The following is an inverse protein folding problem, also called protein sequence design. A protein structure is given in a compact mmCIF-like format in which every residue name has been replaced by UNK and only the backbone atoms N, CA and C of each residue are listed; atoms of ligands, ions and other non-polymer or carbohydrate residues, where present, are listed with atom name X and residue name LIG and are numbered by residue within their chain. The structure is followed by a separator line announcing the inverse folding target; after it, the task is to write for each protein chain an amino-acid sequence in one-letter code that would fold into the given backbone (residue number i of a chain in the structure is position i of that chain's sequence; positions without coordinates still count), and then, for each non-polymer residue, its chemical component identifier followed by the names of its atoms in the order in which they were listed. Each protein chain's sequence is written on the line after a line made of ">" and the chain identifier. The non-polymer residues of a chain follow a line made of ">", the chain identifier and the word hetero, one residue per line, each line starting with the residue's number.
data_IF_190536453046
#
_entry.id   IF_190536453046
#
_cell.length_a   1.000
_cell.length_b   1.000
_cell.length_c   1.000
_cell.angle_alpha   90.00
_cell.angle_beta   90.00
_cell.angle_gamma   90.00
#
_symmetry.space_group_name_H-M   'P 1'
#
loop_
_entity.id
_entity.type
_entity.pdbx_description
1 polymer ?
#
# COMPACT_ATOMS: atom_id res chain seq x y z
N UNK A 1 1.53 -23.29 14.88
CA UNK A 1 2.76 -22.06 15.15
C UNK A 1 2.27 -21.41 14.06
N UNK A 2 1.45 -20.34 13.30
CA UNK A 2 0.99 -19.71 12.75
C UNK A 2 1.91 -18.53 12.28
N UNK A 3 2.86 -18.52 11.18
CA UNK A 3 3.57 -17.81 10.70
C UNK A 3 3.48 -16.85 9.80
N UNK A 4 3.07 -15.55 9.71
CA UNK A 4 3.00 -14.58 8.57
C UNK A 4 4.88 -14.22 8.32
N UNK A 5 4.89 -14.23 6.80
CA UNK A 5 5.84 -13.77 5.93
C UNK A 5 5.50 -12.44 5.43
N UNK A 6 6.36 -11.08 5.83
CA UNK A 6 6.19 -10.42 5.06
C UNK A 6 7.47 -9.91 3.99
N UNK A 7 6.87 -9.70 2.99
CA UNK A 7 7.85 -9.47 1.64
C UNK A 7 8.05 -7.86 1.45
N UNK A 8 9.05 -7.19 2.22
CA UNK A 8 9.42 -6.01 1.90
C UNK A 8 9.69 -5.72 3.48
N UNK A 9 10.53 -5.30 3.79
CA UNK A 9 11.17 -4.86 5.06
C UNK A 9 11.22 -3.30 5.26
N UNK A 10 10.66 -2.58 4.30
CA UNK A 10 11.47 -0.90 4.68
C UNK A 10 10.02 -0.46 5.36
N UNK A 11 9.71 1.15 5.55
CA UNK A 11 8.74 1.50 6.35
C UNK A 11 7.43 1.12 6.11
N UNK A 12 6.90 0.74 5.37
CA UNK A 12 5.45 0.90 4.97
C UNK A 12 5.39 -1.48 5.56
N UNK A 13 6.64 -1.79 5.60
CA UNK A 13 6.64 -3.18 5.62
C UNK A 13 6.60 -3.36 7.38
N UNK A 14 7.48 -2.30 8.31
CA UNK A 14 7.36 -2.41 9.36
C UNK A 14 5.65 -1.80 10.04
N UNK A 15 4.86 -0.64 9.27
CA UNK A 15 3.69 -0.51 9.55
C UNK A 15 2.56 -2.28 9.40
N UNK A 16 3.07 -2.42 8.18
CA UNK A 16 2.28 -4.14 8.25
C UNK A 16 2.30 -4.76 9.01
N UNK A 17 3.80 -5.37 9.53
CA UNK A 17 4.11 -6.03 11.04
C UNK A 17 3.20 -5.51 12.13
N UNK A 18 3.38 -4.39 12.47
CA UNK A 18 2.72 -3.66 13.61
C UNK A 18 0.96 -3.98 13.31
N UNK A 19 0.59 -3.58 12.29
CA UNK A 19 -1.28 -3.84 11.83
C UNK A 19 -1.25 -6.10 12.23
N UNK A 20 -0.38 -6.46 11.57
CA UNK A 20 -0.40 -8.04 11.87
C UNK A 20 -0.47 -8.38 13.09
N UNK A 21 0.42 -7.85 14.42
CA UNK A 21 0.59 -8.35 15.31
C UNK A 21 -0.93 -7.74 16.13
N UNK A 22 -1.29 -6.77 16.14
CA UNK A 22 -2.31 -5.98 16.68
C UNK A 22 -3.90 -7.06 15.79
N UNK A 23 -4.07 -7.68 15.27
CA UNK A 23 -5.06 -9.17 14.51
C UNK A 23 -4.71 -10.32 15.41
N UNK A 24 -3.79 -10.16 16.10
CA UNK A 24 -3.46 -11.55 16.73
C UNK A 24 -3.22 -12.66 16.17
N UNK A 25 -3.54 -12.68 14.64
CA UNK A 25 -3.60 -13.96 14.19
C UNK A 25 -2.44 -15.04 13.88
N UNK A 26 -0.82 -14.26 14.27
CA UNK A 26 -0.20 -15.10 13.84
C UNK A 26 0.71 -15.04 15.03
N UNK A 27 1.69 -16.45 15.49
CA UNK A 27 2.59 -16.03 16.47
C UNK A 27 3.56 -15.79 16.24
N UNK A 28 4.52 -15.66 14.75
CA UNK A 28 5.66 -15.60 14.62
C UNK A 28 5.04 -14.65 13.14
N UNK A 29 5.94 -13.09 13.35
CA UNK A 29 6.11 -12.30 11.78
C UNK A 29 7.34 -11.97 11.38
N UNK A 30 7.60 -12.17 10.55
CA UNK A 30 8.82 -12.55 10.00
C UNK A 30 8.91 -11.44 8.53
N UNK A 31 10.13 -10.74 8.16
CA UNK A 31 10.32 -10.01 6.96
C UNK A 31 11.42 -11.38 6.26
N UNK A 32 11.02 -10.96 5.00
CA UNK A 32 12.06 -11.25 3.86
C UNK A 32 12.28 -10.09 2.74
N UNK A 33 13.28 -9.98 2.60
CA UNK A 33 13.62 -8.22 2.05
C UNK A 33 15.10 -8.72 2.00
N UNK A 34 15.58 -7.99 0.41
CA UNK A 34 16.40 -8.03 -0.70
C UNK A 34 17.78 -7.41 0.31
N UNK A 35 17.30 -6.40 1.35
CA UNK A 35 18.13 -5.83 2.17
C UNK A 35 19.14 -7.18 3.29
N UNK A 36 18.54 -8.03 3.17
CA UNK A 36 19.61 -9.00 4.27
C UNK A 36 20.20 -10.27 3.64
N UNK A 37 21.74 -10.13 3.94
CA UNK A 37 21.81 -10.08 5.36
C UNK A 37 22.38 -8.43 6.38
N UNK A 38 22.37 -7.15 5.31
CA UNK A 38 22.52 -6.28 5.84
C UNK A 38 21.63 -5.68 6.83
N UNK A 39 20.72 -6.00 7.06
CA UNK A 39 19.68 -5.73 8.13
C UNK A 39 19.22 -6.88 8.72
N UNK A 40 19.12 -7.19 9.84
CA UNK A 40 18.78 -8.15 10.19
C UNK A 40 17.32 -7.81 11.14
N UNK A 41 17.02 -6.62 11.63
CA UNK A 41 15.69 -6.38 11.91
C UNK A 41 14.97 -5.26 11.52
N UNK A 42 13.82 -5.12 11.76
CA UNK A 42 12.86 -3.62 11.64
C UNK A 42 11.60 -3.85 12.83
N UNK A 43 12.06 -3.34 13.53
CA UNK A 43 11.32 -2.64 15.11
C UNK A 43 11.95 -4.52 15.75
N UNK A 44 10.39 -4.69 16.54
CA UNK A 44 10.90 -6.00 17.22
C UNK A 44 10.90 -7.36 16.17
N UNK A 45 10.70 -7.31 15.08
CA UNK A 45 10.86 -8.16 13.77
C UNK A 45 11.76 -8.87 13.01
N UNK A 46 12.05 -9.67 13.35
CA UNK A 46 13.36 -10.22 12.04
C UNK A 46 13.27 -10.51 11.10
N UNK A 47 14.71 -10.04 10.06
CA UNK A 47 14.26 -10.65 8.74
C UNK A 47 15.23 -11.96 8.85
N UNK A 48 14.59 -12.98 8.05
CA UNK A 48 15.18 -14.72 8.20
C UNK A 48 15.35 -14.81 6.52
N UNK A 49 15.21 -13.42 5.46
CA UNK A 49 16.39 -14.06 4.05
C UNK A 49 15.71 -13.44 3.64
N UNK A 50 15.95 -13.51 2.07
CA UNK A 50 15.89 -12.64 0.61
C UNK A 50 14.72 -12.73 0.24
N UNK A 51 13.70 -12.10 -0.93
CA UNK A 51 12.38 -12.12 -1.18
C UNK A 51 12.71 -13.64 -2.50
N UNK A 52 13.60 -14.18 -2.83
CA UNK A 52 14.29 -14.74 -3.24
C UNK A 52 13.99 -16.26 -2.63
N UNK A 53 14.75 -16.03 -1.47
CA UNK A 53 14.86 -17.52 -0.70
C UNK A 53 13.88 -17.76 -0.34
N UNK A 54 12.60 -16.50 -0.25
CA UNK A 54 10.93 -17.08 0.36
C UNK A 54 10.58 -17.75 -0.83
N UNK A 55 10.96 -17.22 -2.26
CA UNK A 55 10.22 -18.49 -3.45
C UNK A 55 10.43 -19.69 -3.85
N UNK A 56 11.39 -20.18 -2.85
CA UNK A 56 11.95 -21.15 -2.92
C UNK A 56 11.80 -22.16 -1.62
N UNK A 57 10.71 -21.78 -0.94
CA UNK A 57 9.72 -22.07 0.03
C UNK A 57 8.15 -22.79 -0.11
N UNK A 58 8.44 -24.02 0.40
CA UNK A 58 6.58 -24.82 0.00
C UNK A 58 5.50 -23.86 0.03
N UNK A 59 4.85 -23.57 -0.65
CA UNK A 59 3.33 -22.61 -0.75
C UNK A 59 2.80 -22.57 0.17
N UNK A 60 2.71 -23.88 1.19
CA UNK A 60 2.11 -24.02 2.40
C UNK A 60 2.58 -24.00 3.61
N UNK A 61 3.86 -23.38 3.47
CA UNK A 61 5.14 -23.15 4.70
C UNK A 61 4.13 -22.01 6.08
N UNK A 62 3.93 -20.93 5.20
CA UNK A 62 3.53 -19.68 5.93
C UNK A 62 2.38 -19.00 5.17
N UNK A 63 1.78 -18.11 5.83
CA UNK A 63 0.55 -16.84 5.02
C UNK A 63 1.63 -15.96 4.44
N UNK A 64 1.65 -15.16 3.86
CA UNK A 64 2.17 -14.12 3.14
C UNK A 64 1.78 -12.92 2.62
N UNK A 65 1.94 -11.87 3.01
CA UNK A 65 1.85 -10.55 2.32
C UNK A 65 2.86 -9.86 1.91
N UNK A 66 2.27 -8.92 0.54
CA UNK A 66 3.75 -8.06 -0.08
C UNK A 66 3.18 -6.93 0.16
N UNK A 67 4.42 -6.38 0.74
CA UNK A 67 4.55 -5.09 1.64
C UNK A 67 5.52 -4.08 1.29
N UNK A 68 5.47 -4.05 -0.15
CA UNK A 68 6.27 -3.10 -1.14
C UNK A 68 5.66 -2.04 -1.27
N UNK A 69 6.01 -0.61 -1.25
CA UNK A 69 5.39 0.86 -1.35
C UNK A 69 4.81 0.82 -2.96
N UNK A 70 5.78 0.68 -3.78
CA UNK A 70 5.27 0.63 -5.19
C UNK A 70 4.74 -0.40 -5.76
N UNK A 71 3.60 0.19 -6.45
CA UNK A 71 2.23 -0.44 -6.53
C UNK A 71 2.04 -1.53 -7.99
N UNK A 72 3.40 -1.36 -8.68
CA UNK A 72 3.39 -2.41 -9.82
C UNK A 72 4.10 -3.30 -9.44
N UNK A 73 5.10 -3.50 -8.38
CA UNK A 73 6.27 -4.44 -8.27
C UNK A 73 5.20 -5.14 -7.35
N UNK A 74 4.18 -4.24 -6.43
CA UNK A 74 3.75 -5.04 -5.13
C UNK A 74 2.74 -5.98 -5.98
N UNK A 75 1.77 -5.37 -7.15
CA UNK A 75 0.62 -6.68 -8.19
C UNK A 75 1.93 -7.12 -8.73
N UNK A 76 2.91 -7.23 -9.21
CA UNK A 76 3.97 -8.75 -9.95
C UNK A 76 4.25 -9.65 -9.19
N UNK A 77 4.68 -9.10 -7.74
CA UNK A 77 5.26 -10.27 -6.41
C UNK A 77 3.74 -10.91 -6.27
N UNK A 78 2.65 -9.85 -5.86
CA UNK A 78 1.73 -10.82 -5.53
C UNK A 78 1.23 -12.13 -6.32
N UNK A 79 1.09 -11.64 -7.79
CA UNK A 79 0.45 -12.47 -9.03
C UNK A 79 1.48 -13.44 -8.97
N UNK A 80 3.47 -13.42 -9.26
CA UNK A 80 3.59 -14.33 -9.00
C UNK A 80 3.72 -15.49 -7.84
N UNK A 81 3.52 -14.92 -6.78
CA UNK A 81 3.45 -15.84 -5.23
C UNK A 81 2.19 -16.18 -5.49
N UNK A 82 0.91 -15.52 -6.26
CA UNK A 82 -0.51 -16.56 -6.71
C UNK A 82 -0.39 -17.47 -7.13
N UNK A 83 0.54 -17.32 -8.66
CA UNK A 83 0.54 -18.46 -9.56
C UNK A 83 1.46 -19.74 -9.04
N UNK A 84 2.63 -19.54 -7.95
CA UNK A 84 3.40 -20.80 -7.52
C UNK A 84 2.50 -20.98 -6.23
N UNK A 85 1.40 -20.63 -5.94
CA UNK A 85 0.15 -21.68 -4.98
C UNK A 85 0.41 -21.20 -3.85
N UNK A 86 1.25 -19.72 -3.20
CA UNK A 86 1.73 -19.65 -2.16
C UNK A 86 -0.17 -18.71 -1.72
N UNK A 87 -0.32 -18.38 -0.45
CA UNK A 87 -1.68 -18.02 0.33
C UNK A 87 -1.30 -17.05 0.43
N UNK A 88 -1.74 -16.19 -0.40
CA UNK A 88 -1.79 -14.37 0.15
C UNK A 88 -3.27 -14.14 0.90
N UNK A 89 -2.75 -13.29 2.01
CA UNK A 89 -3.59 -13.19 3.04
C UNK A 89 -3.74 -11.74 3.32
N UNK A 90 -5.33 -11.15 3.94
CA UNK A 90 -5.74 -10.04 3.97
C UNK A 90 -4.66 -9.37 5.51
N UNK A 91 -4.26 -7.95 5.77
CA UNK A 91 -3.49 -7.85 7.74
C UNK A 91 -4.71 -6.77 7.41
N UNK A 92 -5.91 -6.77 8.13
CA UNK A 92 -6.62 -5.90 8.44
C UNK A 92 -6.70 -5.09 9.62
N UNK A 93 -6.66 -4.22 10.36
CA UNK A 93 -6.14 -3.27 11.67
C UNK A 93 -7.39 -3.79 12.38
N UNK A 94 -7.32 -4.52 13.72
CA UNK A 94 -8.61 -4.30 14.34
C UNK A 94 -9.58 -3.10 14.97
N UNK A 95 -8.64 -2.07 14.11
CA UNK A 95 -9.13 -0.53 14.69
C UNK A 95 -9.71 -0.33 13.30
N UNK A 96 -9.98 -0.87 12.26
CA UNK A 96 -10.58 -0.33 10.81
C UNK A 96 -11.90 -0.52 11.44
N UNK A 97 -12.68 0.00 10.23
CA UNK A 97 -14.19 -0.16 10.32
C UNK A 97 -14.48 -0.78 8.49
N UNK A 98 -14.78 -2.07 8.64
CA UNK A 98 -15.00 -2.67 7.24
C UNK A 98 -16.47 -3.63 7.12
N UNK A 99 -17.07 -2.89 6.18
CA UNK A 99 -18.61 -3.40 5.97
C UNK A 99 -18.46 -5.28 5.62
N UNK A 100 -19.12 -5.77 6.38
CA UNK A 100 -19.28 -7.08 5.91
C UNK A 100 -19.57 -7.21 4.57
N UNK A 101 -20.53 -6.45 4.11
CA UNK A 101 -21.21 -6.54 2.59
C UNK A 101 -19.65 -5.70 1.81
N UNK A 102 -18.36 -5.72 2.15
CA UNK A 102 -17.41 -5.24 1.02
C UNK A 102 -16.57 -6.42 1.00
N UNK A 103 -15.77 -5.91 -0.28
CA UNK A 103 -15.35 -7.39 -0.84
C UNK A 103 -13.96 -6.90 -0.90
N UNK A 104 -12.44 -8.12 -0.26
CA UNK A 104 -11.29 -7.04 -0.19
C UNK A 104 -10.55 -8.52 -0.87
N UNK A 105 -9.93 -8.02 -1.90
CA UNK A 105 -9.04 -8.89 -2.72
C UNK A 105 -7.27 -9.51 -2.20
N UNK A 106 -7.20 -10.96 -2.43
CA UNK A 106 -6.43 -11.23 -1.34
C UNK A 106 -4.83 -10.19 -1.16
N UNK A 107 -4.01 -10.90 -0.65
CA UNK A 107 -2.91 -9.39 -0.55
C UNK A 107 -3.17 -8.20 -0.01
N UNK A 108 -4.38 -7.90 0.61
CA UNK A 108 -4.72 -6.00 0.55
C UNK A 108 -4.23 -6.18 2.29
N UNK A 109 -3.98 -4.97 2.60
CA UNK A 109 -3.52 -4.49 3.85
C UNK A 109 -4.84 -3.19 4.29
N UNK A 110 -5.18 -3.28 5.12
CA UNK A 110 -5.90 -2.22 5.74
C UNK A 110 -5.92 -1.67 6.71
N UNK A 111 -4.98 -0.48 7.41
CA UNK A 111 -4.62 0.05 8.51
C UNK A 111 -5.45 0.96 9.73
N UNK A 112 -5.02 1.33 10.75
CA UNK A 112 -5.75 1.72 11.83
C UNK A 112 -6.75 3.19 11.22
N UNK A 113 -8.25 2.95 11.88
CA UNK A 113 -9.03 4.27 11.65
C UNK A 113 -8.79 4.30 10.03
N UNK A 114 -9.13 3.48 9.53
CA UNK A 114 -9.65 3.14 7.90
C UNK A 114 -10.85 2.84 7.51
N UNK A 115 -11.80 3.42 6.81
CA UNK A 115 -13.15 2.70 6.30
C UNK A 115 -13.41 2.70 5.40
N UNK A 116 -14.27 0.69 5.24
CA UNK A 116 -14.50 0.57 3.94
C UNK A 116 -16.21 0.34 4.24
N UNK A 117 -16.69 1.31 3.18
CA UNK A 117 -18.02 1.10 3.60
C UNK A 117 -18.94 -0.01 2.67
N UNK A 118 -20.47 -0.04 2.86
CA UNK A 118 -20.87 -1.01 2.09
C UNK A 118 -20.60 -1.00 0.32
N UNK A 119 -20.88 -2.30 -0.04
CA UNK A 119 -20.93 -2.33 -1.40
C UNK A 119 -19.17 -2.08 -2.36
N UNK A 120 -18.14 -1.49 -1.16
CA UNK A 120 -16.99 -1.40 -1.86
C UNK A 120 -16.23 -3.00 -2.58
N UNK A 121 -15.54 -2.71 -3.95
CA UNK A 121 -14.99 -3.72 -4.02
C UNK A 121 -13.96 -3.17 -4.23
N UNK A 122 -12.76 -4.19 -3.59
CA UNK A 122 -11.19 -4.09 -3.86
C UNK A 122 -10.64 -5.07 -4.89
N UNK A 123 -10.00 -5.01 -5.12
CA UNK A 123 -8.53 -5.74 -6.40
C UNK A 123 -7.46 -6.48 -5.25
N UNK A 124 -6.71 -7.16 -6.00
CA UNK A 124 -5.83 -7.89 -4.65
C UNK A 124 -4.46 -7.02 -4.43
N UNK A 125 -3.96 -7.09 -3.53
CA UNK A 125 -2.73 -6.47 -2.85
C UNK A 125 -2.84 -4.60 -3.03
N UNK A 126 -4.35 -4.44 -2.39
CA UNK A 126 -4.58 -3.30 -2.01
C UNK A 126 -3.93 -2.71 -1.04
N UNK A 127 -3.56 -1.17 -0.66
CA UNK A 127 -3.51 -0.61 0.55
C UNK A 127 -4.62 0.69 0.85
N UNK A 128 -5.30 0.00 1.54
CA UNK A 128 -5.70 1.28 2.20
C UNK A 128 -4.95 1.61 3.76
N UNK A 129 -4.74 2.84 3.31
CA UNK A 129 -3.49 3.31 4.50
C UNK A 129 -4.84 4.18 5.91
N UNK A 130 -3.68 4.78 6.92
CA UNK A 130 -4.36 4.77 8.35
C UNK A 130 -5.42 6.33 7.78
N UNK A 131 -6.82 6.07 8.43
CA UNK A 131 -7.59 6.57 8.42
C UNK A 131 -8.06 7.67 6.96
N UNK A 132 -7.73 6.22 5.87
CA UNK A 132 -8.36 6.67 4.31
C UNK A 132 -10.01 6.20 4.49
N UNK A 133 -10.78 6.47 3.62
CA UNK A 133 -12.19 6.29 3.72
C UNK A 133 -12.55 5.69 1.97
N UNK A 134 -12.81 5.04 1.93
CA UNK A 134 -13.48 4.35 0.91
C UNK A 134 -14.90 4.45 1.24
N UNK A 135 -15.74 5.00 0.19
CA UNK A 135 -17.07 4.89 0.82
C UNK A 135 -18.09 4.22 0.12
N UNK A 136 -18.92 4.12 -0.33
CA UNK A 136 -20.41 2.98 -0.76
C UNK A 136 -19.62 3.19 -2.09
N UNK A 137 -19.85 1.72 -2.41
CA UNK A 137 -19.98 0.98 -3.95
C UNK A 137 -18.47 1.69 -4.69
N UNK A 138 -17.73 1.98 -4.30
CA UNK A 138 -16.61 2.45 -4.68
C UNK A 138 -15.87 0.86 -5.33
N UNK A 139 -14.96 1.02 -6.51
CA UNK A 139 -14.58 -0.04 -7.19
C UNK A 139 -12.90 0.00 -7.63
N UNK A 140 -12.32 -0.40 -6.74
CA UNK A 140 -10.58 -0.18 -6.41
C UNK A 140 -10.18 -0.94 -7.26
N UNK A 141 -8.94 -1.30 -8.52
CA UNK A 141 -8.60 -2.10 -8.85
C UNK A 141 -7.55 -2.81 -8.40
N UNK A 142 -6.56 -3.39 -8.88
CA UNK A 142 -5.11 -4.19 -8.57
C UNK A 142 -4.50 -3.20 -7.84
N UNK A 143 -3.91 -3.86 -6.56
CA UNK A 143 -3.22 -2.45 -5.97
C UNK A 143 -2.99 -1.25 -6.18
N UNK A 144 -4.10 -1.07 -5.77
CA UNK A 144 -4.69 0.84 -5.20
C UNK A 144 -4.22 0.99 -3.95
N UNK A 145 -3.23 1.95 -3.90
CA UNK A 145 -2.75 2.27 -2.58
C UNK A 145 -3.77 3.90 -2.65
N UNK A 146 -4.50 3.98 -1.30
CA UNK A 146 -5.35 5.01 -0.92
C UNK A 146 -4.41 4.94 0.38
N UNK A 147 -3.82 6.84 0.28
CA UNK A 147 -2.78 7.11 1.18
C UNK A 147 -3.56 7.49 2.57
N UNK A 148 -2.65 7.72 3.54
CA UNK A 148 -3.05 7.86 5.08
C UNK A 148 -4.32 9.67 4.78
N UNK A 149 -5.32 9.46 5.18
CA UNK A 149 -6.10 10.42 5.38
C UNK A 149 -6.87 10.63 3.69
N UNK A 150 -6.86 10.08 3.15
CA UNK A 150 -7.22 10.13 1.36
C UNK A 150 -8.85 9.90 1.66
N UNK A 151 -9.67 10.48 0.97
CA UNK A 151 -11.09 10.14 0.99
C UNK A 151 -11.66 10.20 -0.33
N UNK A 152 -12.03 8.56 -0.53
CA UNK A 152 -13.22 8.64 -1.53
C UNK A 152 -14.66 8.39 -1.25
N UNK A 153 -14.88 9.38 -1.66
CA UNK A 153 -16.93 9.80 -1.88
C UNK A 153 -17.82 8.34 -3.27
N UNK A 154 -18.89 8.31 -2.41
CA UNK A 154 -19.42 7.33 -2.71
C UNK A 154 -19.40 6.72 -4.67
N UNK A 155 -19.33 5.64 -4.99
CA UNK A 155 -19.20 4.90 -6.34
C UNK A 155 -17.61 5.83 -7.52
N UNK A 156 -16.94 5.67 -6.67
CA UNK A 156 -16.00 6.35 -7.23
C UNK A 156 -15.14 4.97 -7.56
N UNK A 157 -14.48 4.77 -9.13
CA UNK A 157 -13.73 4.22 -9.85
C UNK A 157 -11.99 4.12 -10.09
N UNK A 158 -11.63 3.40 -9.44
CA UNK A 158 -10.15 3.46 -9.56
C UNK A 158 -9.44 2.49 -10.23
N UNK A 159 -8.69 2.18 -11.14
CA UNK A 159 -7.69 1.57 -12.22
C UNK A 159 -6.57 1.55 -11.59
N UNK A 160 -6.00 -0.44 -12.08
CA UNK A 160 -4.76 -0.44 -11.56
C UNK A 160 -3.89 0.33 -11.01
N UNK A 161 -3.30 -0.04 -10.20
CA UNK A 161 -1.96 0.83 -10.05
C UNK A 161 -1.70 2.22 -9.46
N UNK A 162 -3.38 3.08 -9.52
CA UNK A 162 -3.27 4.01 -9.23
C UNK A 162 -2.48 4.61 -7.41
N UNK A 163 -2.40 5.37 -7.38
CA UNK A 163 -1.80 6.12 -5.99
C UNK A 163 -2.87 7.51 -6.04
N UNK A 164 -3.88 7.19 -4.93
CA UNK A 164 -4.23 8.30 -3.98
C UNK A 164 -3.34 9.04 -2.92
N UNK A 165 -3.02 10.16 -2.93
CA UNK A 165 -1.85 10.67 -2.36
C UNK A 165 -2.42 11.35 -0.68
N UNK A 166 -1.36 11.31 0.19
CA UNK A 166 -1.98 11.42 1.56
C UNK A 166 -3.02 12.72 1.47
N UNK A 167 -4.20 12.74 2.01
CA UNK A 167 -5.11 13.80 2.05
C UNK A 167 -5.88 14.22 1.11
N UNK A 168 -5.75 13.48 -0.16
CA UNK A 168 -6.81 13.85 -1.29
C UNK A 168 -7.54 13.48 -1.18
N UNK A 169 -8.82 14.21 -1.58
CA UNK A 169 -10.75 13.95 -1.85
C UNK A 169 -10.87 13.49 -3.07
N UNK A 170 -11.63 12.57 -3.68
CA UNK A 170 -12.02 12.38 -4.91
C UNK A 170 -13.62 12.44 -4.81
N UNK A 171 -14.28 13.22 -5.68
CA UNK A 171 -15.53 13.63 -5.36
C UNK A 171 -16.11 12.39 -6.37
N UNK A 172 -17.92 11.80 -5.39
CA UNK A 172 -18.52 11.14 -5.91
C UNK A 172 -18.61 10.70 -7.77
N UNK A 173 -18.99 9.62 -7.72
CA UNK A 173 -19.45 9.01 -9.22
C UNK A 173 -17.91 9.38 -10.51
N UNK A 174 -16.64 9.64 -10.05
CA UNK A 174 -15.69 9.80 -10.65
C UNK A 174 -15.08 8.50 -11.01
N UNK A 175 -14.44 8.64 -12.22
CA UNK A 175 -12.90 7.44 -13.04
C UNK A 175 -12.03 8.04 -12.40
N UNK A 176 -10.80 7.28 -12.29
CA UNK A 176 -9.65 7.42 -12.13
C UNK A 176 -9.22 6.10 -13.28
N UNK A 177 -8.32 6.48 -13.94
CA UNK A 177 -7.54 5.34 -14.85
C UNK A 177 -6.62 4.36 -14.08
N UNK A 178 -5.98 3.87 -14.52
CA UNK A 178 -4.66 2.75 -14.56
C UNK A 178 -3.47 3.65 -14.71
N UNK A 179 -2.66 3.70 -13.55
CA UNK A 179 -1.65 4.10 -12.78
C UNK A 179 -1.35 5.52 -13.04
N UNK A 180 -2.21 6.23 -12.11
CA UNK A 180 -2.58 7.54 -11.87
C UNK A 180 -1.92 7.66 -10.95
N UNK A 181 -1.33 8.87 -10.30
CA UNK A 181 -0.91 9.34 -9.30
C UNK A 181 -1.67 10.92 -8.50
N UNK A 182 -2.47 10.63 -8.08
CA UNK A 182 -3.16 11.58 -7.52
C UNK A 182 -2.14 12.10 -6.08
N UNK A 183 -1.57 13.68 -6.44
CA UNK A 183 -0.81 13.92 -5.57
C UNK A 183 -1.47 14.15 -4.35
N UNK A 184 -0.72 15.19 -2.93
CA UNK A 184 -1.23 15.11 -1.76
C UNK A 184 -2.25 16.70 -1.62
N UNK A 185 -3.26 15.94 -0.60
CA UNK A 185 -4.30 17.08 -0.53
C UNK A 185 -4.79 17.35 -2.16
N UNK A 186 -5.07 16.61 -3.27
CA UNK A 186 -5.12 17.31 -4.28
C UNK A 186 -6.98 17.06 -4.02
N UNK A 187 -7.65 17.80 -4.78
CA UNK A 187 -9.61 17.67 -5.10
C UNK A 187 -9.80 17.39 -6.32
N UNK A 188 -10.16 16.27 -6.39
CA UNK A 188 -10.19 15.33 -7.99
C UNK A 188 -11.81 15.99 -8.03
N UNK A 189 -12.68 16.46 -9.04
CA UNK A 189 -13.52 16.72 -9.47
C UNK A 189 -13.87 16.25 -11.10
N UNK A 190 -13.46 15.71 -11.50
CA UNK A 190 -13.83 15.05 -12.54
C UNK A 190 -12.67 14.11 -13.22
N UNK A 191 -13.40 13.04 -14.27
CA UNK A 191 -12.54 11.82 -14.36
C UNK A 191 -11.39 12.20 -14.64
N UNK A 192 -10.25 11.00 -14.47
CA UNK A 192 -8.81 11.00 -14.63
C UNK A 192 -8.33 10.30 -15.94
N UNK A 193 -8.01 10.37 -16.62
CA UNK A 193 -7.14 9.23 -17.78
C UNK A 193 -5.73 8.74 -16.85
N UNK A 194 -5.64 7.30 -18.11
CA UNK A 194 -4.61 6.42 -17.45
C UNK A 194 -3.30 7.34 -17.32
N UNK A 195 -2.42 7.09 -16.46
CA UNK A 195 -0.91 7.07 -16.67
C UNK A 195 -0.87 8.65 -16.13
N UNK A 196 -1.89 9.69 -15.95
CA UNK A 196 -1.17 11.10 -15.76
C UNK A 196 -1.06 11.46 -14.25
N UNK A 197 0.05 12.50 -13.92
CA UNK A 197 -0.69 12.80 -12.30
C UNK A 197 -1.10 13.83 -12.44
N UNK A 198 -2.29 13.85 -11.36
CA UNK A 198 -3.17 15.07 -10.85
C UNK A 198 -2.50 16.10 -9.45
N UNK A 199 -2.74 17.25 -9.89
CA UNK A 199 -2.24 18.26 -8.19
C UNK A 199 -3.25 19.34 -8.23
N UNK A 200 -3.41 19.62 -6.96
CA UNK A 200 -4.29 20.79 -6.58
C UNK A 200 -5.78 20.91 -6.19
N UNK A 201 -6.12 22.10 -5.95
CA UNK A 201 -7.26 22.00 -5.53
C UNK A 201 -7.92 23.24 -6.39
N UNK A 202 -9.47 22.68 -7.35
CA UNK A 202 -9.79 21.54 -8.31
C UNK A 202 -8.36 20.72 -8.84
N UNK A 203 -8.13 19.40 -9.19
CA UNK A 203 -6.61 18.79 -9.18
C UNK A 203 -7.14 19.15 -11.06
N UNK A 204 -5.54 19.53 -11.49
CA UNK A 204 -5.36 19.65 -12.72
C UNK A 204 -4.14 18.28 -13.23
N UNK A 205 -4.03 18.03 -14.40
CA UNK A 205 -2.93 17.15 -14.86
C UNK A 205 -1.55 18.47 -14.81
N UNK A 206 -0.81 17.96 -14.09
CA UNK A 206 0.76 18.31 -13.99
C UNK A 206 1.38 17.77 -15.28
N UNK A 207 1.74 18.79 -16.31
CA UNK A 207 2.53 19.45 -17.12
C UNK A 207 3.71 18.73 -16.63
N UNK A 208 4.65 17.73 -16.99
CA UNK A 208 6.20 18.16 -17.25
C UNK A 208 6.95 19.13 -17.37
N UNK A 209 7.28 19.75 -17.04
CA UNK A 209 8.45 20.96 -18.34
C UNK A 209 9.29 19.54 -18.90
N UNK A 210 9.65 19.50 -19.49
CA UNK A 210 10.26 18.88 -20.99
C UNK A 210 11.87 20.02 -20.22
N UNK A 211 12.46 19.74 -19.10
CA UNK A 211 13.49 20.27 -18.64
C UNK A 211 14.78 19.55 -19.95
N UNK A 212 15.27 20.18 -20.85
CA UNK A 212 16.45 20.05 -21.66
C UNK A 212 17.32 19.01 -20.60
N UNK A 213 17.66 18.04 -21.21
CA UNK A 213 18.54 17.04 -20.40
C UNK A 213 19.81 17.76 -20.63
N UNK A 214 20.22 18.43 -19.19
CA UNK A 214 22.02 18.40 -19.34
C UNK A 214 21.59 18.05 -17.69
N UNK A 215 22.53 16.98 -17.81
CA UNK A 215 23.14 16.13 -16.32
C UNK A 215 23.39 17.52 -15.26
N UNK A 216 22.33 16.59 -14.18
CA UNK A 216 23.17 16.75 -12.51
C UNK A 216 22.55 15.39 -12.23
N UNK A 217 23.58 14.59 -11.69
CA UNK A 217 23.54 13.66 -10.80
C UNK A 217 24.12 14.37 -9.61
N UNK A 218 23.59 14.37 -8.72
CA UNK A 218 23.23 15.51 -7.53
C UNK A 218 22.31 14.52 -6.67
N UNK A 219 22.74 12.96 -5.87
CA UNK A 219 22.57 12.69 -4.45
C UNK A 219 22.60 13.54 -3.50
N UNK A 220 21.97 14.41 -3.31
CA UNK A 220 21.55 15.61 -2.15
C UNK A 220 21.14 14.37 -0.86
N UNK A 221 22.46 14.11 -0.34
CA UNK A 221 21.71 13.24 0.83
C UNK A 221 21.05 14.38 1.93
N UNK A 222 20.13 13.92 2.34
CA UNK A 222 19.10 15.21 3.11
C UNK A 222 20.05 14.35 4.39
N UNK A 223 20.65 15.38 5.43
CA UNK A 223 21.12 15.19 6.84
C UNK A 223 20.51 14.89 7.92
N UNK A 224 19.65 13.62 7.88
CA UNK A 224 18.91 13.57 9.20
C UNK A 224 19.11 14.05 10.28
N UNK A 225 18.48 15.07 11.20
CA UNK A 225 18.94 15.98 12.64
C UNK A 225 18.98 14.47 13.58
N UNK A 226 19.63 14.86 14.65
CA UNK A 226 20.03 14.08 15.52
C UNK A 226 18.58 13.95 16.53
N UNK A 227 17.53 13.19 16.61
CA UNK A 227 16.69 13.09 17.67
C UNK A 227 17.00 13.15 18.94
N UNK A 228 16.63 14.43 19.59
CA UNK A 228 16.90 14.87 21.00
C UNK A 228 16.17 14.03 21.96
N UNK A 229 17.07 12.82 22.14
CA UNK A 229 16.26 12.11 23.32
C UNK A 229 15.47 12.35 24.34
N UNK A 230 14.52 12.73 24.81
CA UNK A 230 13.49 13.24 25.60
C UNK A 230 13.95 12.53 26.52
N UNK A 231 14.74 13.18 27.75
CA UNK A 231 14.75 12.37 29.03
C UNK A 231 13.44 12.55 29.82
N UNK A 232 13.30 11.81 30.73
CA UNK A 232 11.94 12.25 31.78
C UNK A 232 12.01 12.86 32.84
#
# INVERSE_FOLDING_TARGET
>A
MRRLAILGGGGHGKVVADAAEACRRWDDIVFYDDAWPQRVENGPWPYVGSIHAFMQLPPDSCDVVVAIGDNALRARIAFQLQDAGFSLVNVIHPASTVSRHASIGAGSVVFAGAVINIGATLGPACIINTCAIVEHDCVLGTAVHVSPGANLAGEVCIGDASWVGIGACIRQQITVGSKVMIGAGAVVVSAVPDGVTMVGNPARIMQRKETDHREETNHAEYPVPPVAKLHK
#
